data_IF_349838088520
#
_entry.id   IF_349838088520
#
_cell.length_a   1.000
_cell.length_b   1.000
_cell.length_c   1.000
_cell.angle_alpha   90.00
_cell.angle_beta   90.00
_cell.angle_gamma   90.00
#
_symmetry.space_group_name_H-M   'P 1'
#
loop_
_entity.id
_entity.type
_entity.pdbx_description
1 polymer ?
#
# COMPACT_ATOMS: atom_id res chain seq x y z
N UNK A 1 -63.38 -6.33 -35.35
CA UNK A 1 -62.29 -5.63 -34.69
C UNK A 1 -61.09 -5.41 -35.73
N UNK A 2 -61.00 -4.46 -36.12
CA UNK A 2 -59.12 -4.82 -37.18
C UNK A 2 -59.37 -3.29 -37.72
N UNK A 3 -58.38 -2.72 -37.04
CA UNK A 3 -57.72 -1.47 -37.39
C UNK A 3 -56.26 -1.90 -37.98
N UNK A 4 -56.30 -0.77 -39.47
CA UNK A 4 -55.27 -0.81 -40.14
C UNK A 4 -54.69 0.75 -39.96
N UNK A 5 -53.59 0.36 -39.04
CA UNK A 5 -52.33 1.39 -39.12
C UNK A 5 -51.76 1.67 -40.43
N UNK A 6 -52.35 3.02 -40.85
CA UNK A 6 -51.54 3.16 -42.13
C UNK A 6 -49.64 3.72 -41.56
N UNK A 7 -48.75 3.11 -42.57
CA UNK A 7 -47.21 3.25 -42.77
C UNK A 7 -47.08 4.74 -43.93
N UNK A 8 -46.61 5.81 -43.29
CA UNK A 8 -46.11 6.81 -44.21
C UNK A 8 -45.47 6.32 -44.93
N UNK A 9 -45.30 6.37 -46.50
CA UNK A 9 -44.06 5.77 -47.03
C UNK A 9 -43.11 6.98 -47.49
N UNK A 10 -42.06 6.96 -46.86
CA UNK A 10 -40.83 8.30 -47.34
C UNK A 10 -40.20 8.18 -48.75
N UNK A 11 -40.45 9.11 -49.64
CA UNK A 11 -39.69 8.86 -50.88
C UNK A 11 -38.66 9.68 -51.06
N UNK A 12 -37.91 9.14 -51.87
CA UNK A 12 -36.72 9.76 -52.19
C UNK A 12 -36.91 10.58 -53.05
N UNK A 13 -36.53 12.51 -53.22
CA UNK A 13 -36.67 12.72 -54.19
C UNK A 13 -35.20 13.25 -54.79
N UNK A 14 -35.07 13.02 -55.39
CA UNK A 14 -33.74 12.90 -56.63
C UNK A 14 -33.56 14.54 -56.72
N UNK A 15 -32.20 15.07 -56.70
CA UNK A 15 -31.73 15.97 -57.25
C UNK A 15 -31.99 17.36 -58.22
N UNK A 16 -32.74 18.31 -57.85
CA UNK A 16 -32.86 19.49 -58.89
C UNK A 16 -31.36 20.42 -58.13
N UNK A 17 -31.03 21.77 -58.32
CA UNK A 17 -30.09 22.55 -59.22
C UNK A 17 -29.34 22.81 -57.23
N UNK A 18 -28.44 22.37 -57.24
CA UNK A 18 -27.65 22.53 -56.04
C UNK A 18 -27.58 23.61 -55.43
N UNK A 19 -28.81 24.04 -54.65
CA UNK A 19 -29.49 25.14 -54.01
C UNK A 19 -29.55 24.42 -52.32
N UNK A 20 -29.17 25.01 -51.78
CA UNK A 20 -29.18 24.96 -49.90
C UNK A 20 -30.67 25.35 -50.09
N UNK A 21 -31.66 24.73 -49.07
CA UNK A 21 -33.14 24.47 -48.94
C UNK A 21 -32.95 25.66 -48.30
N UNK A 22 -33.97 27.24 -48.18
CA UNK A 22 -34.46 28.13 -47.91
C UNK A 22 -34.75 27.85 -46.44
N UNK A 23 -35.55 26.58 -45.89
CA UNK A 23 -35.72 26.01 -44.44
C UNK A 23 -34.42 25.60 -43.85
N UNK A 24 -33.24 25.35 -44.50
CA UNK A 24 -32.10 25.12 -44.10
C UNK A 24 -31.01 25.98 -43.45
N UNK A 25 -31.33 26.91 -44.64
CA UNK A 25 -30.93 28.62 -44.07
C UNK A 25 -31.34 29.00 -42.93
N UNK A 26 -32.92 29.32 -42.45
CA UNK A 26 -33.90 29.50 -41.74
C UNK A 26 -33.36 28.43 -40.10
N UNK A 27 -32.97 27.35 -40.84
CA UNK A 27 -32.83 26.48 -39.56
C UNK A 27 -31.09 26.49 -39.06
N UNK A 28 -30.37 27.16 -40.02
CA UNK A 28 -29.00 27.65 -39.67
C UNK A 28 -29.07 28.68 -38.94
N UNK A 29 -29.66 29.60 -39.78
CA UNK A 29 -29.70 31.24 -39.22
C UNK A 29 -30.46 31.34 -37.63
N UNK A 30 -31.52 30.59 -37.47
CA UNK A 30 -32.17 30.50 -36.27
C UNK A 30 -31.32 29.88 -35.09
N UNK A 31 -30.47 28.76 -35.76
CA UNK A 31 -30.06 27.77 -34.57
C UNK A 31 -28.83 28.62 -33.75
N UNK A 32 -28.70 28.80 -32.83
CA UNK A 32 -27.64 29.13 -31.91
C UNK A 32 -26.25 28.19 -31.77
N UNK A 33 -26.42 27.23 -32.30
CA UNK A 33 -25.58 25.77 -31.90
C UNK A 33 -24.36 26.11 -33.10
N UNK A 34 -23.11 26.51 -32.33
CA UNK A 34 -21.90 26.70 -32.75
C UNK A 34 -20.98 25.59 -32.47
N UNK A 35 -19.93 25.20 -32.84
CA UNK A 35 -19.20 24.16 -32.74
C UNK A 35 -19.26 23.66 -31.10
N UNK A 36 -18.69 24.65 -30.28
CA UNK A 36 -18.86 24.31 -29.00
C UNK A 36 -19.87 24.10 -28.34
N UNK A 37 -21.10 24.30 -28.64
CA UNK A 37 -22.48 23.27 -28.41
C UNK A 37 -22.42 21.93 -28.59
N UNK A 38 -21.95 22.22 -29.59
CA UNK A 38 -22.05 19.98 -30.33
C UNK A 38 -20.89 19.79 -29.50
N UNK A 39 -19.92 19.94 -29.20
CA UNK A 39 -18.70 19.43 -28.75
C UNK A 39 -19.11 19.49 -27.00
N UNK A 40 -19.85 19.81 -26.71
CA UNK A 40 -20.35 19.66 -25.01
C UNK A 40 -21.20 18.72 -25.06
N UNK A 41 -22.56 18.52 -26.10
CA UNK A 41 -23.11 17.68 -26.19
C UNK A 41 -22.74 16.71 -26.00
N UNK A 42 -21.26 16.67 -27.45
CA UNK A 42 -21.21 14.78 -27.12
C UNK A 42 -20.14 14.27 -25.78
N UNK A 43 -19.74 15.84 -24.91
CA UNK A 43 -18.96 15.50 -23.99
C UNK A 43 -19.77 14.79 -23.00
N UNK A 44 -20.67 15.50 -22.82
CA UNK A 44 -22.26 15.20 -21.75
C UNK A 44 -22.69 13.61 -21.70
N UNK A 45 -22.61 13.38 -23.25
CA UNK A 45 -23.44 12.16 -23.85
C UNK A 45 -21.91 10.95 -23.47
N UNK A 46 -20.60 10.87 -23.59
CA UNK A 46 -19.39 10.42 -23.26
C UNK A 46 -18.92 10.42 -21.62
N UNK A 47 -19.40 11.43 -21.04
CA UNK A 47 -19.40 11.52 -19.52
C UNK A 47 -20.87 10.69 -19.16
N UNK A 48 -21.74 10.42 -19.60
CA UNK A 48 -22.98 9.58 -19.16
C UNK A 48 -22.70 7.92 -19.52
N UNK A 49 -22.22 8.08 -20.68
CA UNK A 49 -22.09 6.66 -20.96
C UNK A 49 -21.19 6.35 -19.69
N UNK A 50 -19.80 6.74 -19.96
CA UNK A 50 -18.39 6.13 -18.30
C UNK A 50 -19.24 6.26 -17.16
N UNK A 51 -20.02 6.88 -17.23
CA UNK A 51 -20.80 6.66 -15.67
C UNK A 51 -21.67 5.68 -15.58
N UNK A 52 -22.39 5.44 -16.58
CA UNK A 52 -22.99 4.34 -16.85
C UNK A 52 -22.08 3.12 -16.40
N UNK A 53 -20.64 2.56 -17.17
CA UNK A 53 -20.29 1.55 -17.40
C UNK A 53 -19.86 1.76 -15.71
N UNK A 54 -18.99 2.62 -15.27
CA UNK A 54 -18.78 2.81 -13.78
C UNK A 54 -19.40 2.16 -13.09
N UNK A 55 -20.89 2.80 -13.10
CA UNK A 55 -21.77 1.93 -12.21
C UNK A 55 -22.17 0.84 -12.06
N UNK A 56 -21.91 0.05 -13.06
CA UNK A 56 -21.81 -1.05 -13.80
C UNK A 56 -20.61 -2.51 -13.28
N UNK A 57 -19.54 -1.66 -13.51
CA UNK A 57 -18.12 -2.27 -12.73
C UNK A 57 -18.26 -2.62 -11.91
N UNK A 58 -18.71 -1.11 -10.63
CA UNK A 58 -18.61 -0.92 -9.25
C UNK A 58 -20.07 -1.90 -8.68
N UNK A 59 -21.00 -2.14 -8.96
CA UNK A 59 -21.99 -3.63 -9.22
C UNK A 59 -21.47 -4.86 -9.10
N UNK A 60 -20.67 -5.05 -10.65
CA UNK A 60 -20.12 -6.43 -10.20
C UNK A 60 -19.15 -6.56 -9.56
N UNK A 61 -18.21 -5.56 -9.05
CA UNK A 61 -17.12 -5.93 -8.12
C UNK A 61 -17.80 -5.76 -6.91
N UNK A 62 -19.02 -5.61 -6.23
CA UNK A 62 -19.69 -5.49 -5.09
C UNK A 62 -20.15 -6.91 -4.84
N UNK A 63 -20.67 -7.39 -6.03
CA UNK A 63 -21.33 -8.78 -5.90
C UNK A 63 -20.12 -9.50 -6.11
N UNK A 64 -18.90 -9.81 -6.77
CA UNK A 64 -17.59 -10.33 -6.58
C UNK A 64 -17.01 -10.41 -5.03
N UNK A 65 -17.25 -9.10 -4.68
CA UNK A 65 -16.63 -9.21 -2.98
C UNK A 65 -17.86 -9.98 -2.19
N UNK A 66 -18.85 -9.37 -2.26
CA UNK A 66 -19.92 -10.13 -1.06
C UNK A 66 -20.21 -11.99 -1.59
N UNK A 67 -19.70 -12.33 -2.62
CA UNK A 67 -19.81 -13.78 -3.30
C UNK A 67 -18.39 -14.56 -2.44
N UNK A 68 -17.26 -13.50 -2.45
CA UNK A 68 -15.72 -13.95 -1.85
C UNK A 68 -16.15 -14.01 -0.59
N UNK A 69 -16.55 -12.65 0.28
CA UNK A 69 -17.37 -12.33 1.80
C UNK A 69 -17.74 -14.36 1.96
N UNK A 70 -19.23 -14.27 1.24
CA UNK A 70 -19.83 -15.47 1.65
C UNK A 70 -19.06 -16.91 1.72
N UNK A 71 -18.17 -17.33 0.56
CA UNK A 71 -17.35 -18.17 0.06
C UNK A 71 -16.53 -18.23 1.69
N UNK A 72 -15.57 -17.38 2.11
CA UNK A 72 -14.69 -16.78 3.24
C UNK A 72 -15.70 -17.25 4.62
N UNK A 73 -16.67 -16.97 4.56
CA UNK A 73 -17.88 -16.97 5.80
C UNK A 73 -18.22 -18.90 5.76
N UNK A 74 -18.57 -19.06 4.41
CA UNK A 74 -19.23 -20.01 4.52
C UNK A 74 -17.85 -21.49 3.95
N UNK A 75 -16.72 -21.15 3.62
CA UNK A 75 -15.98 -22.12 3.77
C UNK A 75 -16.47 -22.88 5.29
N UNK A 76 -16.50 -23.73 5.37
CA UNK A 76 -15.44 -24.69 6.68
C UNK A 76 -14.00 -24.19 6.41
N UNK A 77 -13.91 -23.08 7.80
CA UNK A 77 -12.33 -23.42 8.23
C UNK A 77 -12.10 -24.89 8.05
N UNK A 78 -11.18 -25.52 7.23
CA UNK A 78 -10.53 -26.70 7.24
C UNK A 78 -9.64 -25.84 8.34
N UNK A 79 -10.13 -26.76 9.57
CA UNK A 79 -9.54 -26.10 10.88
C UNK A 79 -8.05 -26.90 11.16
N UNK A 80 -7.47 -26.84 10.29
CA UNK A 80 -5.82 -26.76 10.80
C UNK A 80 -6.25 -25.81 12.01
N UNK A 81 -6.55 -26.85 13.28
CA UNK A 81 -6.94 -26.21 14.66
C UNK A 81 -5.45 -25.47 14.88
N UNK A 82 -4.27 -25.69 14.19
CA UNK A 82 -2.75 -25.21 14.51
C UNK A 82 -2.86 -23.91 13.63
N UNK A 83 -3.74 -23.31 13.24
CA UNK A 83 -3.89 -21.59 12.49
C UNK A 83 -4.11 -20.53 12.42
N UNK A 84 -4.88 -20.91 14.26
CA UNK A 84 -5.75 -19.90 14.63
C UNK A 84 -4.94 -18.95 14.94
N UNK A 85 -5.32 -17.53 15.40
CA UNK A 85 -4.49 -16.26 15.93
C UNK A 85 -4.21 -17.08 17.15
N UNK A 86 -5.17 -17.36 18.18
CA UNK A 86 -4.06 -17.38 19.53
C UNK A 86 -3.29 -18.87 19.34
N UNK A 87 -3.33 -19.68 18.58
CA UNK A 87 -1.87 -20.43 18.24
C UNK A 87 -0.59 -19.52 17.72
N UNK A 88 -0.95 -18.99 16.62
CA UNK A 88 0.32 -18.12 16.46
C UNK A 88 0.63 -17.17 17.74
N UNK A 89 -0.35 -16.34 18.02
CA UNK A 89 0.19 -15.38 19.22
C UNK A 89 1.08 -16.21 20.57
N UNK A 90 0.62 -17.52 20.61
CA UNK A 90 1.54 -18.67 21.47
C UNK A 90 2.83 -18.62 21.41
N UNK A 91 2.58 -18.87 19.98
CA UNK A 91 4.31 -19.47 19.04
C UNK A 91 4.60 -18.16 18.91
N UNK A 92 5.03 -17.01 18.85
CA UNK A 92 5.29 -15.76 18.89
C UNK A 92 5.99 -15.49 20.15
N UNK A 93 5.25 -15.67 21.83
CA UNK A 93 5.65 -15.87 22.71
C UNK A 93 6.60 -16.47 22.94
N UNK A 94 6.25 -17.91 22.66
CA UNK A 94 7.61 -18.56 22.53
C UNK A 94 8.90 -18.44 22.30
N UNK A 95 8.92 -17.82 21.08
CA UNK A 95 9.84 -17.15 20.49
C UNK A 95 10.93 -16.53 20.64
N UNK A 96 9.83 -14.70 21.09
CA UNK A 96 10.26 -14.30 22.10
C UNK A 96 11.04 -15.14 23.67
N UNK A 97 10.60 -15.71 24.05
CA UNK A 97 11.19 -15.94 25.48
C UNK A 97 12.89 -16.66 24.91
N UNK A 98 12.70 -17.69 23.52
CA UNK A 98 13.75 -18.12 23.24
C UNK A 98 14.92 -17.06 22.27
N UNK A 99 14.21 -16.20 21.78
CA UNK A 99 15.29 -15.07 21.80
C UNK A 99 15.98 -14.78 22.81
N UNK A 100 15.17 -13.51 23.85
CA UNK A 100 14.92 -13.44 25.13
C UNK A 100 16.60 -14.60 25.41
N UNK A 101 16.38 -15.75 26.17
CA UNK A 101 17.56 -16.74 26.50
C UNK A 101 18.33 -16.66 25.59
N UNK A 102 18.62 -16.40 24.66
CA UNK A 102 19.80 -16.47 23.30
C UNK A 102 20.10 -14.44 23.52
N UNK A 103 19.41 -13.47 24.01
CA UNK A 103 20.20 -12.18 23.79
C UNK A 103 21.64 -12.01 24.47
N UNK A 104 21.88 -12.92 25.66
CA UNK A 104 23.36 -13.11 26.39
C UNK A 104 23.82 -14.19 25.66
N UNK A 105 24.01 -13.68 24.19
CA UNK A 105 24.88 -14.68 23.12
C UNK A 105 26.52 -14.55 23.95
N UNK A 106 26.78 -13.82 24.46
CA UNK A 106 28.28 -14.00 25.98
C UNK A 106 27.56 -12.97 26.84
N UNK A 107 27.35 -13.00 28.23
CA UNK A 107 27.91 -12.16 29.16
C UNK A 107 29.14 -11.71 28.85
N UNK A 108 29.45 -10.29 28.84
CA UNK A 108 30.99 -9.70 28.77
C UNK A 108 31.54 -9.57 30.33
N UNK A 109 32.28 -9.99 30.64
CA UNK A 109 32.98 -10.26 31.81
C UNK A 109 32.92 -8.53 33.04
N UNK A 110 31.98 -8.82 34.31
CA UNK A 110 31.34 -8.12 34.86
C UNK A 110 32.77 -6.74 34.75
N UNK A 111 33.87 -7.07 34.79
CA UNK A 111 35.37 -6.49 34.73
C UNK A 111 35.51 -5.66 33.88
N UNK A 112 35.03 -6.04 32.21
CA UNK A 112 34.92 -5.03 31.63
C UNK A 112 33.62 -3.91 31.30
N UNK A 113 32.91 -4.56 31.79
CA UNK A 113 31.81 -3.65 32.40
C UNK A 113 31.55 -2.44 33.09
N UNK A 114 32.63 -2.88 34.18
CA UNK A 114 32.92 -1.93 35.42
C UNK A 114 33.75 -0.72 34.96
N UNK A 115 34.93 -1.22 33.94
CA UNK A 115 35.96 -0.62 33.46
C UNK A 115 35.48 0.41 32.14
N UNK A 116 34.49 -0.10 31.41
CA UNK A 116 33.92 0.68 30.94
C UNK A 116 32.56 1.93 31.48
N UNK A 117 32.38 1.30 32.51
CA UNK A 117 31.74 2.19 33.62
C UNK A 117 32.24 3.66 33.70
N UNK A 118 33.66 3.04 34.44
CA UNK A 118 34.75 3.79 35.08
C UNK A 118 34.97 5.33 33.86
N UNK A 119 34.97 4.76 32.26
CA UNK A 119 35.61 5.63 31.44
C UNK A 119 34.35 6.50 31.31
N UNK A 120 33.15 6.19 30.76
CA UNK A 120 32.10 6.85 30.78
C UNK A 120 31.53 7.94 31.94
N UNK A 121 31.73 8.08 33.05
CA UNK A 121 31.70 8.20 34.62
C UNK A 121 33.33 9.33 34.06
N UNK A 122 34.45 9.38 33.86
CA UNK A 122 35.39 10.24 33.70
C UNK A 122 35.05 11.18 32.79
N UNK A 123 35.06 10.12 31.56
CA UNK A 123 34.36 11.58 30.27
C UNK A 123 33.17 12.19 30.55
N UNK A 124 32.34 11.90 31.52
CA UNK A 124 31.41 12.57 31.90
C UNK A 124 31.15 13.82 32.93
N UNK A 125 32.37 13.42 34.00
CA UNK A 125 33.01 14.75 34.57
C UNK A 125 33.69 15.38 34.37
N UNK A 126 34.63 14.84 33.27
CA UNK A 126 35.62 15.82 32.59
C UNK A 126 34.82 16.46 30.60
N UNK A 127 33.68 16.65 29.97
CA UNK A 127 33.06 16.71 28.91
C UNK A 127 34.29 17.76 28.18
N UNK A 128 35.10 18.13 28.75
CA UNK A 128 35.42 19.45 27.63
C UNK A 128 37.17 18.93 27.46
N UNK A 129 37.44 18.26 28.50
CA UNK A 129 38.71 17.82 28.66
C UNK A 129 38.93 16.13 28.45
N UNK A 130 38.66 15.46 27.80
CA UNK A 130 39.05 13.33 27.34
C UNK A 130 40.29 13.31 28.04
N UNK A 131 41.20 14.20 28.00
CA UNK A 131 42.57 13.79 27.81
C UNK A 131 42.73 13.49 29.31
N UNK A 132 41.69 13.69 30.41
CA UNK A 132 42.54 13.36 31.81
C UNK A 132 41.94 12.32 32.18
N UNK A 133 41.30 11.49 31.39
CA UNK A 133 40.06 10.16 31.47
C UNK A 133 41.17 8.95 30.94
N UNK A 134 42.54 9.44 30.70
CA UNK A 134 44.08 7.99 29.48
C UNK A 134 44.04 7.11 30.99
N UNK A 135 43.84 7.11 31.93
CA UNK A 135 43.94 6.02 32.88
C UNK A 135 43.05 5.19 32.78
N UNK A 136 42.02 5.63 33.23
CA UNK A 136 40.47 4.69 32.77
C UNK A 136 40.79 3.78 32.01
N UNK A 137 40.55 4.96 30.36
CA UNK A 137 40.66 4.17 28.97
C UNK A 137 41.82 3.30 28.93
N UNK A 138 43.02 3.59 28.81
CA UNK A 138 44.03 2.40 29.46
C UNK A 138 43.55 1.17 30.29
N UNK A 139 42.96 1.31 31.43
CA UNK A 139 42.74 0.28 32.46
C UNK A 139 41.49 -0.98 31.70
N UNK A 140 40.64 -0.19 30.73
CA UNK A 140 39.72 -0.76 29.53
C UNK A 140 39.95 -1.08 28.47
N UNK A 141 41.35 -1.10 28.02
CA UNK A 141 41.75 -1.41 26.80
C UNK A 141 42.96 -2.56 27.19
N UNK A 142 43.08 -2.77 28.34
CA UNK A 142 44.58 -3.93 28.85
C UNK A 142 43.06 -5.11 28.85
N UNK A 143 42.21 -4.69 29.96
CA UNK A 143 40.85 -5.37 30.09
C UNK A 143 40.64 -6.38 28.71
N UNK A 144 40.46 -5.54 27.24
CA UNK A 144 40.05 -5.66 26.68
C UNK A 144 40.50 -6.94 25.72
N UNK A 145 41.95 -6.48 25.75
CA UNK A 145 42.92 -7.08 25.14
C UNK A 145 42.92 -8.67 26.19
N UNK A 146 42.86 -8.75 27.33
CA UNK A 146 42.73 -10.12 28.10
C UNK A 146 41.62 -10.92 27.60
N UNK A 147 40.52 -10.18 27.21
CA UNK A 147 39.00 -10.83 26.88
C UNK A 147 39.18 -11.36 25.14
N UNK A 148 40.42 -10.44 24.58
CA UNK A 148 40.25 -10.62 23.15
C UNK A 148 41.28 -12.24 23.13
N UNK A 149 42.33 -11.85 23.89
CA UNK A 149 43.41 -12.78 24.13
C UNK A 149 42.98 -14.36 24.04
N UNK A 150 41.74 -14.40 25.53
CA UNK A 150 41.21 -15.51 26.09
C UNK A 150 40.17 -16.03 24.45
N UNK A 151 39.71 -15.23 23.99
CA UNK A 151 38.70 -15.33 23.11
C UNK A 151 39.21 -15.73 21.49
N UNK A 152 40.60 -15.35 21.41
CA UNK A 152 41.28 -15.90 20.16
C UNK A 152 41.58 -17.46 20.64
N UNK A 153 42.39 -17.60 22.13
CA UNK A 153 42.54 -19.00 22.25
C UNK A 153 41.80 -19.97 22.46
N UNK A 154 40.62 -20.14 22.51
CA UNK A 154 39.64 -20.29 22.20
C UNK A 154 38.53 -20.61 20.94
N UNK A 155 39.11 -19.88 19.97
CA UNK A 155 38.65 -20.08 18.50
C UNK A 155 39.74 -20.52 17.72
N UNK A 156 40.98 -20.44 18.01
CA UNK A 156 42.21 -21.09 17.26
C UNK A 156 41.96 -22.42 17.90
N UNK A 157 41.99 -23.39 19.10
CA UNK A 157 42.05 -24.92 19.62
C UNK A 157 41.25 -25.37 19.05
#
# INVERSE_FOLDING_TARGET
MGASSSKTSQEWKASGPTGVSHDLIESLQSSKETDLSRAKLLETHIEARVAAELAKLHNDENARLAAVQERLGAAPAETDESLTSHVVSKEIENLRVKLEARKNLRELPPSVEDARGSVVRCLREHDRRPLDCWKEVQAFKDEVKALEKSWVDKVTA
#
